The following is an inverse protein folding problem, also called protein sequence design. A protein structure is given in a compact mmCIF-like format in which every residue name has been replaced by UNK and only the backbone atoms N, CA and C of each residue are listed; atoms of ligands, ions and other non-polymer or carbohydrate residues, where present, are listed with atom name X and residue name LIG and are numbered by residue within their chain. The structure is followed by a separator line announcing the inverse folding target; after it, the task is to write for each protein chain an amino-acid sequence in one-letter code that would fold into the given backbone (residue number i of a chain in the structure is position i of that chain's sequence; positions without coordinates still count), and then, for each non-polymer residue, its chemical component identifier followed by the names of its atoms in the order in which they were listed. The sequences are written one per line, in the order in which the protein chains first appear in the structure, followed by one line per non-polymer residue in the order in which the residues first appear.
data_IF_094189393135
#
_entry.id   IF_094189393135
#
_cell.length_a   1.000
_cell.length_b   1.000
_cell.length_c   1.000
_cell.angle_alpha   90.00
_cell.angle_beta   90.00
_cell.angle_gamma   90.00
#
_symmetry.space_group_name_H-M   'P 1'
#
loop_
_entity.id
_entity.type
_entity.pdbx_description
1 polymer ?
#
# COMPACT_ATOMS: atom_id res chain seq x y z
N UNK A 1 48.42 57.30 -30.67
CA UNK A 1 47.71 58.35 -31.43
C UNK A 1 47.49 56.91 -32.43
N UNK A 2 45.88 55.75 -32.58
CA UNK A 2 46.07 54.80 -33.69
C UNK A 2 44.48 55.34 -34.25
N UNK A 3 44.79 55.51 -35.37
CA UNK A 3 43.69 55.83 -36.47
C UNK A 3 42.12 55.28 -36.05
N UNK A 4 41.15 55.16 -36.59
CA UNK A 4 40.34 54.52 -36.56
C UNK A 4 40.04 53.69 -38.16
N UNK A 5 40.08 52.59 -37.68
CA UNK A 5 39.73 51.56 -39.33
C UNK A 5 38.88 51.72 -40.10
N UNK A 6 38.73 53.25 -41.16
CA UNK A 6 37.87 53.43 -42.37
C UNK A 6 37.59 52.26 -42.99
N UNK A 7 38.18 51.29 -42.55
CA UNK A 7 37.58 49.74 -44.33
C UNK A 7 36.61 49.16 -43.78
N UNK A 8 35.79 49.47 -42.31
CA UNK A 8 34.81 48.36 -42.19
C UNK A 8 33.41 49.26 -42.37
N UNK A 9 33.38 50.60 -42.17
CA UNK A 9 32.09 51.15 -42.87
C UNK A 9 32.15 51.06 -44.08
N UNK A 10 32.72 51.06 -44.81
CA UNK A 10 32.18 50.69 -46.56
C UNK A 10 32.07 49.27 -46.65
N UNK A 11 32.68 48.27 -46.17
CA UNK A 11 32.17 46.91 -46.30
C UNK A 11 30.53 46.89 -45.97
N UNK A 12 30.32 47.38 -44.97
CA UNK A 12 28.96 47.10 -44.04
C UNK A 12 27.66 47.90 -45.10
N UNK A 13 27.97 49.04 -45.92
CA UNK A 13 27.45 49.71 -46.33
C UNK A 13 27.12 48.87 -47.97
N UNK A 14 27.99 48.48 -48.57
CA UNK A 14 28.12 47.64 -49.28
C UNK A 14 27.57 46.50 -49.20
N UNK A 15 27.47 45.72 -47.66
CA UNK A 15 26.36 44.34 -47.73
C UNK A 15 25.30 45.06 -47.42
N UNK A 16 24.70 46.06 -46.96
CA UNK A 16 23.79 47.01 -47.03
C UNK A 16 22.84 47.18 -48.67
N UNK A 17 23.32 47.33 -49.38
CA UNK A 17 23.47 47.73 -50.98
C UNK A 17 23.05 46.56 -51.52
N UNK A 18 23.67 45.18 -51.18
CA UNK A 18 23.65 44.15 -51.72
C UNK A 18 22.61 43.17 -51.38
N UNK A 19 22.02 43.49 -50.38
CA UNK A 19 20.91 42.79 -49.09
C UNK A 19 19.99 43.05 -49.82
N UNK A 20 20.00 44.36 -49.65
CA UNK A 20 18.49 45.11 -49.91
C UNK A 20 17.38 45.50 -48.86
N UNK A 21 16.25 45.87 -49.22
CA UNK A 21 15.36 45.89 -47.41
C UNK A 21 14.95 44.64 -47.17
N UNK A 22 15.43 44.22 -46.17
CA UNK A 22 15.13 43.00 -45.16
C UNK A 22 14.46 43.77 -44.40
N UNK A 23 13.02 43.33 -44.61
CA UNK A 23 11.73 42.59 -43.89
C UNK A 23 12.49 41.84 -42.17
N UNK A 24 12.36 42.38 -41.50
CA UNK A 24 11.96 41.30 -40.63
C UNK A 24 10.96 40.25 -40.79
N UNK A 25 11.84 39.37 -40.54
CA UNK A 25 10.58 37.85 -40.28
C UNK A 25 10.29 38.10 -39.27
N UNK A 26 9.21 38.01 -39.07
CA UNK A 26 8.06 37.21 -37.90
C UNK A 26 7.77 36.16 -38.05
N UNK A 27 9.14 35.08 -37.16
CA UNK A 27 9.27 33.49 -37.15
C UNK A 27 8.35 33.04 -36.58
N UNK A 28 7.18 33.99 -35.75
CA UNK A 28 6.25 32.80 -35.35
C UNK A 28 6.22 32.22 -34.00
N UNK A 29 7.59 32.18 -33.55
CA UNK A 29 8.19 31.52 -32.29
C UNK A 29 7.59 31.98 -31.32
N UNK A 30 6.24 31.44 -30.96
CA UNK A 30 4.98 31.43 -30.10
C UNK A 30 6.72 30.50 -28.64
N UNK A 31 7.12 31.30 -27.96
CA UNK A 31 7.64 31.11 -27.02
C UNK A 31 6.86 29.86 -25.99
N UNK A 32 6.21 28.74 -25.97
CA UNK A 32 6.06 27.95 -25.19
C UNK A 32 7.12 28.27 -24.16
N UNK A 33 6.90 29.38 -23.21
CA UNK A 33 7.32 28.56 -21.70
C UNK A 33 6.67 27.74 -21.28
N UNK A 34 7.33 26.17 -20.97
CA UNK A 34 6.85 25.66 -20.65
C UNK A 34 6.59 25.24 -19.48
N UNK A 35 5.19 25.73 -18.67
CA UNK A 35 4.95 25.58 -17.06
C UNK A 35 5.29 24.91 -16.61
N UNK A 36 6.53 24.65 -15.62
CA UNK A 36 7.24 23.31 -15.34
C UNK A 36 5.83 22.20 -14.60
N UNK A 37 5.63 21.27 -14.61
CA UNK A 37 4.87 20.51 -14.14
C UNK A 37 4.54 20.85 -12.98
N UNK A 38 3.51 21.09 -11.92
CA UNK A 38 3.67 20.93 -10.65
C UNK A 38 4.45 19.30 -10.45
N UNK A 39 5.44 19.43 -9.11
CA UNK A 39 6.36 18.38 -8.57
C UNK A 39 5.05 17.39 -8.44
N UNK A 40 4.17 16.28 -8.86
CA UNK A 40 4.09 15.33 -8.60
C UNK A 40 4.51 14.22 -7.50
N UNK A 41 4.09 14.20 -6.70
CA UNK A 41 5.01 13.49 -5.57
C UNK A 41 5.34 11.93 -6.17
N UNK A 42 4.47 11.22 -7.05
CA UNK A 42 4.36 10.24 -7.60
C UNK A 42 5.56 8.69 -6.76
N UNK A 43 6.95 9.42 -7.00
CA UNK A 43 7.91 8.94 -6.21
C UNK A 43 7.92 8.97 -4.98
N UNK A 44 7.48 9.61 -4.34
CA UNK A 44 7.22 9.64 -2.90
C UNK A 44 6.35 8.87 -2.44
N UNK A 45 5.06 8.77 -2.73
CA UNK A 45 3.76 7.49 -2.97
C UNK A 45 4.23 6.20 -3.11
N UNK A 46 5.22 6.28 -3.99
CA UNK A 46 5.58 5.05 -4.80
C UNK A 46 6.90 4.18 -3.48
N UNK A 47 7.92 5.43 -2.82
CA UNK A 47 8.75 5.27 -1.80
C UNK A 47 8.13 4.61 -0.72
N UNK A 48 7.14 5.45 -0.13
CA UNK A 48 6.35 4.70 1.16
C UNK A 48 5.65 3.80 0.65
N UNK A 49 4.61 3.29 -0.25
CA UNK A 49 3.96 2.58 -0.75
C UNK A 49 5.09 1.57 -0.86
N UNK A 50 6.45 1.55 -1.31
CA UNK A 50 7.39 0.48 -1.22
C UNK A 50 7.90 0.12 0.21
N UNK A 51 7.99 1.16 0.85
CA UNK A 51 8.42 1.26 2.38
C UNK A 51 7.70 0.72 3.20
N UNK A 52 6.66 0.24 2.94
CA UNK A 52 5.09 0.06 3.90
C UNK A 52 5.04 -1.48 3.37
N UNK A 53 5.83 -1.78 2.05
CA UNK A 53 5.79 -3.03 1.58
C UNK A 53 6.77 -3.70 1.69
N UNK A 54 8.25 -3.13 1.90
CA UNK A 54 9.33 -3.62 2.82
C UNK A 54 9.40 -3.59 4.14
N UNK A 55 8.42 -3.34 4.89
CA UNK A 55 8.58 -2.65 6.20
C UNK A 55 7.56 -4.10 6.76
N UNK A 56 6.65 -4.26 5.95
CA UNK A 56 6.16 -5.95 6.00
C UNK A 56 6.88 -6.98 5.20
N UNK A 57 8.03 -7.27 5.48
CA UNK A 57 8.90 -8.26 4.67
C UNK A 57 8.35 -9.48 4.65
N UNK A 58 7.80 -9.74 3.73
CA UNK A 58 7.41 -11.81 4.01
C UNK A 58 8.49 -12.42 3.64
N UNK A 59 9.22 -12.35 4.59
CA UNK A 59 10.59 -13.33 4.71
C UNK A 59 9.43 -14.58 5.54
N UNK A 60 9.27 -15.16 4.74
CA UNK A 60 8.26 -16.76 5.42
C UNK A 60 9.10 -17.59 5.93
N UNK A 61 9.04 -18.13 7.05
CA UNK A 61 9.62 -19.25 8.40
C UNK A 61 8.69 -20.01 8.86
N UNK A 62 8.80 -20.53 7.81
CA UNK A 62 7.50 -22.24 7.80
C UNK A 62 7.65 -22.78 9.27
N UNK A 63 8.78 -22.83 9.98
CA UNK A 63 8.77 -23.52 11.28
C UNK A 63 7.85 -23.10 12.53
N UNK A 64 7.37 -22.04 12.53
CA UNK A 64 6.69 -21.09 13.24
C UNK A 64 5.26 -21.25 13.51
N UNK A 65 4.69 -21.81 12.83
CA UNK A 65 3.08 -22.40 13.13
C UNK A 65 2.60 -23.63 12.17
N UNK A 66 2.59 -24.22 12.87
CA UNK A 66 1.66 -25.68 12.81
C UNK A 66 0.32 -25.72 12.50
N UNK A 67 -0.57 -26.41 11.51
CA UNK A 67 -1.56 -26.76 10.87
C UNK A 67 -2.67 -26.40 12.40
N UNK A 68 -2.88 -26.82 12.91
CA UNK A 68 -3.48 -27.20 14.69
C UNK A 68 -3.44 -26.29 15.45
N UNK A 69 -1.99 -25.08 15.53
CA UNK A 69 -1.97 -24.26 16.43
C UNK A 69 -3.18 -22.90 16.31
N UNK A 70 -3.57 -22.66 17.80
CA UNK A 70 -4.26 -21.84 18.05
C UNK A 70 -3.55 -20.43 18.04
N UNK A 71 -3.99 -19.55 17.17
CA UNK A 71 -3.80 -18.09 16.74
C UNK A 71 -4.07 -17.00 18.10
N UNK A 72 -3.31 -16.36 18.20
CA UNK A 72 -3.75 -15.71 19.56
C UNK A 72 -2.87 -14.54 19.57
N UNK A 73 -3.33 -13.11 19.90
CA UNK A 73 -2.94 -12.18 20.09
C UNK A 73 -3.91 -11.08 20.85
N UNK A 74 -3.28 -10.19 21.37
CA UNK A 74 -4.03 -9.04 22.17
C UNK A 74 -3.52 -7.88 22.39
N UNK A 75 -3.53 -7.00 21.62
CA UNK A 75 -2.85 -5.74 22.12
C UNK A 75 -2.93 -5.04 23.58
N UNK A 76 -1.96 -4.44 23.89
CA UNK A 76 -1.90 -3.68 25.23
C UNK A 76 -3.43 -3.05 25.37
N UNK A 77 -3.58 -2.44 26.63
CA UNK A 77 -5.10 -1.63 26.73
C UNK A 77 -6.17 -2.57 26.82
N UNK A 78 -6.05 -3.83 25.81
CA UNK A 78 -7.44 -4.83 25.97
C UNK A 78 -7.93 -5.60 27.01
N UNK A 79 -8.97 -4.97 28.17
CA UNK A 79 -9.34 -5.77 28.82
C UNK A 79 -9.77 -7.42 28.68
N UNK A 80 -9.18 -8.44 29.31
CA UNK A 80 -9.33 -9.63 29.68
C UNK A 80 -10.80 -9.90 29.34
N UNK A 81 -12.01 -9.58 29.65
CA UNK A 81 -13.25 -10.09 29.19
C UNK A 81 -13.51 -9.73 27.93
N UNK A 82 -13.14 -8.50 27.46
CA UNK A 82 -13.54 -8.86 26.23
C UNK A 82 -12.92 -9.14 25.22
N UNK A 83 -11.36 -10.03 25.62
CA UNK A 83 -10.73 -10.91 25.13
C UNK A 83 -11.38 -12.23 25.12
N UNK A 84 -12.45 -12.36 26.18
CA UNK A 84 -12.30 -13.32 26.60
C UNK A 84 -13.81 -13.84 25.85
N UNK A 85 -14.24 -12.89 25.53
CA UNK A 85 -15.75 -12.80 24.41
C UNK A 85 -15.37 -13.14 23.15
N UNK A 86 -14.44 -12.34 22.37
CA UNK A 86 -13.80 -12.74 20.94
C UNK A 86 -13.54 -14.15 21.43
N UNK A 87 -12.74 -15.13 22.26
CA UNK A 87 -11.82 -16.16 22.19
C UNK A 87 -13.66 -17.40 22.27
N UNK A 88 -14.78 -16.80 22.76
CA UNK A 88 -15.56 -17.86 23.43
C UNK A 88 -16.63 -17.41 22.20
N UNK A 89 -16.75 -16.32 20.71
CA UNK A 89 -17.19 -16.45 19.94
C UNK A 89 -19.05 -15.73 20.13
N UNK A 90 -18.61 -14.83 21.75
CA UNK A 90 -19.82 -14.07 21.91
C UNK A 90 -20.00 -13.04 21.30
N UNK A 91 -18.70 -12.27 20.63
CA UNK A 91 -19.05 -11.51 19.72
C UNK A 91 -19.84 -11.70 18.45
N UNK A 92 -20.60 -10.97 17.47
CA UNK A 92 -21.79 -10.93 17.19
C UNK A 92 -20.59 -10.88 15.16
N UNK A 93 -20.28 -11.98 14.52
CA UNK A 93 -19.74 -11.43 13.40
C UNK A 93 -20.58 -10.70 12.28
N UNK A 94 -19.76 -9.36 12.09
CA UNK A 94 -20.70 -8.65 11.36
C UNK A 94 -19.92 -8.66 9.97
N UNK A 95 -19.31 -9.56 9.74
CA UNK A 95 -18.45 -9.39 7.80
C UNK A 95 -17.74 -10.74 8.29
N UNK A 96 -17.42 -10.73 6.83
CA UNK A 96 -16.42 -12.61 6.96
C UNK A 96 -15.71 -12.27 5.60
N UNK A 97 -14.62 -12.69 5.61
CA UNK A 97 -13.68 -12.99 4.65
C UNK A 97 -13.26 -14.48 4.07
N UNK A 98 -12.92 -15.08 3.41
CA UNK A 98 -12.61 -16.35 2.88
C UNK A 98 -11.54 -16.31 1.82
N UNK A 99 -9.97 -16.26 2.51
CA UNK A 99 -9.00 -16.64 1.68
C UNK A 99 -8.30 -17.67 1.22
N UNK A 100 -9.44 -18.95 1.31
CA UNK A 100 -8.82 -20.11 1.33
C UNK A 100 -8.86 -20.33 -0.94
N UNK A 101 -7.44 -20.49 -0.95
CA UNK A 101 -7.17 -20.52 -2.51
C UNK A 101 -6.28 -19.54 -3.08
N UNK A 102 -6.45 -18.56 -1.87
CA UNK A 102 -5.74 -17.55 -2.98
C UNK A 102 -4.00 -17.74 -2.32
N UNK A 103 -3.23 -16.99 -3.20
CA UNK A 103 -2.13 -16.70 -3.34
C UNK A 103 -1.89 -16.12 -2.25
N UNK A 104 -0.26 -15.83 -2.13
CA UNK A 104 -0.05 -14.64 -0.59
C UNK A 104 -0.60 -13.83 -0.69
N UNK A 105 0.40 -13.33 -2.21
CA UNK A 105 -0.32 -11.67 -2.64
C UNK A 105 -1.75 -11.61 -2.88
N UNK A 106 -2.15 -12.02 -3.38
CA UNK A 106 -3.51 -11.74 -3.32
C UNK A 106 -4.45 -12.04 -2.21
N UNK A 107 -4.10 -12.69 -0.98
CA UNK A 107 -4.42 -13.12 -0.07
C UNK A 107 -4.19 -11.08 1.27
N UNK A 108 -2.92 -11.10 0.80
CA UNK A 108 -2.56 -10.09 1.15
C UNK A 108 -3.57 -8.94 0.89
N UNK A 109 -3.76 -8.29 -0.16
CA UNK A 109 -4.47 -7.25 -1.09
C UNK A 109 -6.15 -7.14 -0.45
N UNK A 110 -6.66 -8.52 -0.61
CA UNK A 110 -7.98 -8.67 -0.08
C UNK A 110 -7.65 -8.32 1.13
N UNK A 111 -7.40 -8.66 2.34
CA UNK A 111 -7.06 -8.80 3.78
C UNK A 111 -7.15 -7.40 3.97
N UNK A 112 -6.26 -6.43 3.34
CA UNK A 112 -6.32 -5.40 4.42
C UNK A 112 -7.24 -4.30 3.54
N UNK A 113 -7.93 -4.41 2.45
CA UNK A 113 -8.75 -3.94 1.33
C UNK A 113 -9.90 -4.12 2.31
N UNK A 114 -10.41 -5.65 3.08
CA UNK A 114 -11.29 -6.15 3.86
C UNK A 114 -11.35 -5.18 5.69
N UNK A 115 -10.08 -5.40 5.90
CA UNK A 115 -10.34 -4.83 6.85
C UNK A 115 -10.31 -3.05 7.23
N UNK A 116 -10.38 -2.34 5.94
CA UNK A 116 -10.37 -1.08 6.06
C UNK A 116 -11.61 -1.00 5.70
N UNK A 117 -12.06 -1.62 4.96
CA UNK A 117 -14.14 -1.02 4.87
C UNK A 117 -14.73 -2.02 6.05
N UNK A 118 -14.31 -2.78 6.53
CA UNK A 118 -14.90 -2.88 7.56
C UNK A 118 -14.86 -1.91 8.95
N UNK A 119 -13.92 -1.43 8.79
CA UNK A 119 -13.46 -0.14 9.96
C UNK A 119 -14.33 1.36 9.37
N UNK A 120 -14.69 1.53 8.29
CA UNK A 120 -15.19 1.96 7.79
C UNK A 120 -16.34 1.81 7.61
N UNK A 121 -17.11 0.96 7.52
CA UNK A 121 -18.40 0.10 8.05
C UNK A 121 -19.02 0.29 9.65
N UNK A 122 -18.08 0.80 10.39
CA UNK A 122 -18.37 0.21 11.92
C UNK A 122 -17.90 -0.92 12.68
N UNK A 123 -17.71 -1.90 11.71
CA UNK A 123 -17.68 -3.19 12.16
C UNK A 123 -16.67 -3.52 13.27
N UNK A 124 -17.39 -4.20 14.53
CA UNK A 124 -16.44 -4.39 15.89
C UNK A 124 -15.63 -5.69 15.26
N UNK A 125 -16.27 -6.70 15.26
CA UNK A 125 -16.31 -7.98 14.87
C UNK A 125 -15.74 -9.03 13.67
N UNK A 126 -14.87 -9.33 13.13
CA UNK A 126 -15.57 -9.80 11.93
C UNK A 126 -14.70 -11.21 11.96
N UNK A 127 -14.94 -12.06 10.72
CA UNK A 127 -13.97 -13.49 10.77
C UNK A 127 -13.30 -13.56 9.44
N UNK A 128 -12.24 -14.44 9.42
CA UNK A 128 -11.25 -14.49 8.42
C UNK A 128 -11.03 -15.80 8.88
N UNK A 129 -11.26 -16.08 7.29
CA UNK A 129 -10.83 -18.12 6.88
C UNK A 129 -9.55 -18.18 6.04
N UNK A 130 -8.96 -18.39 6.58
CA UNK A 130 -7.50 -18.45 6.14
C UNK A 130 -7.05 -19.96 5.68
N UNK A 131 -8.15 -21.31 5.88
CA UNK A 131 -7.42 -22.46 5.83
C UNK A 131 -6.49 -22.97 6.96
N UNK A 132 -6.71 -24.27 6.89
CA UNK A 132 -6.24 -25.17 7.66
C UNK A 132 -4.82 -25.31 7.12
N UNK A 133 -4.35 -25.36 6.29
CA UNK A 133 -3.18 -25.09 5.39
C UNK A 133 -3.12 -26.96 4.52
N UNK A 134 -3.68 -27.99 4.71
CA UNK A 134 -3.65 -29.10 4.62
C UNK A 134 -3.25 -29.51 3.37
N UNK A 135 -3.43 -28.49 2.15
CA UNK A 135 -2.96 -28.51 1.04
C UNK A 135 -1.95 -27.91 0.19
N UNK A 136 -1.25 -27.43 1.21
CA UNK A 136 0.35 -27.13 0.92
C UNK A 136 1.19 -27.93 1.03
N UNK A 137 1.38 -28.23 -0.01
CA UNK A 137 2.57 -28.97 -0.37
C UNK A 137 4.13 -28.78 0.72
N UNK A 138 4.31 -29.97 1.59
CA UNK A 138 5.87 -29.31 2.22
C UNK A 138 6.02 -28.32 3.04
N UNK A 139 4.79 -27.13 2.61
CA UNK A 139 5.54 -25.29 3.72
C UNK A 139 4.58 -25.38 4.46
N UNK A 140 3.82 -25.90 5.04
CA UNK A 140 3.26 -26.16 6.34
C UNK A 140 1.97 -24.52 5.64
N UNK A 141 1.22 -24.35 7.00
CA UNK A 141 0.02 -23.44 6.63
C UNK A 141 0.40 -21.88 6.39
N UNK A 142 0.74 -21.95 5.50
CA UNK A 142 1.19 -20.34 4.53
C UNK A 142 0.78 -19.52 4.86
N UNK A 143 -0.48 -19.37 4.28
CA UNK A 143 -1.29 -18.02 4.40
C UNK A 143 -1.80 -17.99 6.19
N UNK A 144 -1.70 -18.87 6.72
CA UNK A 144 -2.29 -18.83 8.13
C UNK A 144 -1.38 -18.38 8.98
N UNK A 145 0.29 -18.61 8.73
CA UNK A 145 1.29 -17.48 8.88
C UNK A 145 1.33 -16.16 8.99
N UNK A 146 1.06 -16.17 7.65
CA UNK A 146 0.73 -14.86 7.49
C UNK A 146 -0.21 -14.18 7.41
N UNK A 147 -1.09 -14.20 7.69
CA UNK A 147 -2.11 -13.88 8.41
C UNK A 147 -2.06 -13.15 10.07
N UNK A 148 -1.39 -14.74 10.41
CA UNK A 148 -0.86 -14.00 11.73
C UNK A 148 -0.29 -12.79 11.59
N UNK A 149 0.82 -12.99 11.01
CA UNK A 149 1.73 -11.76 10.75
C UNK A 149 1.42 -9.84 10.84
N UNK A 150 0.35 -10.30 9.54
CA UNK A 150 -0.36 -9.07 9.16
C UNK A 150 -1.50 -8.63 10.18
N UNK A 151 -1.83 -9.67 10.64
CA UNK A 151 -3.33 -9.00 11.70
C UNK A 151 -2.10 -8.41 13.14
N UNK A 152 -1.00 -8.53 13.32
CA UNK A 152 -0.18 -8.28 14.50
C UNK A 152 0.24 -6.75 14.50
N UNK A 153 0.51 -6.41 12.86
CA UNK A 153 1.07 -5.44 12.08
C UNK A 153 -0.11 -4.41 11.95
N UNK A 154 -1.42 -4.73 11.61
CA UNK A 154 -2.17 -4.10 11.28
C UNK A 154 -2.82 -3.33 12.26
N UNK A 155 -2.71 -1.76 12.17
CA UNK A 155 -3.50 -0.91 13.11
C UNK A 155 -4.44 -1.12 13.61
N UNK A 156 -5.43 -1.44 12.83
CA UNK A 156 -6.95 -1.22 13.19
C UNK A 156 -7.28 -2.96 13.61
N UNK A 157 -6.64 -3.54 14.05
CA UNK A 157 -6.71 -4.86 15.14
C UNK A 157 -5.94 -4.29 16.62
N UNK A 158 -7.62 -4.67 17.27
CA UNK A 158 -6.96 -4.85 18.68
C UNK A 158 -6.38 -6.31 19.20
N UNK A 159 -7.10 -7.45 18.65
CA UNK A 159 -7.15 -8.43 19.41
C UNK A 159 -7.70 -9.32 18.06
N UNK A 160 -6.91 -10.88 17.97
CA UNK A 160 -7.43 -11.92 17.14
C UNK A 160 -7.61 -12.95 18.16
N UNK A 161 -8.40 -14.28 17.59
CA UNK A 161 -8.07 -15.79 18.13
C UNK A 161 -8.77 -16.48 17.53
N UNK A 162 -8.27 -17.62 16.97
CA UNK A 162 -8.73 -18.79 16.40
C UNK A 162 -9.88 -19.19 16.62
N UNK A 163 -11.11 -19.25 15.96
CA UNK A 163 -12.55 -18.92 15.86
C UNK A 163 -12.87 -20.50 16.58
N UNK A 164 -13.76 -20.32 17.12
CA UNK A 164 -14.63 -21.99 17.21
C UNK A 164 -14.56 -23.17 16.28
N UNK A 165 -14.72 -23.96 17.07
CA UNK A 165 -14.99 -25.55 15.97
C UNK A 165 -16.09 -25.05 15.08
N UNK A 166 -17.20 -24.76 15.34
CA UNK A 166 -18.27 -24.52 14.78
C UNK A 166 -17.80 -23.37 13.47
N UNK A 167 -17.34 -22.45 13.66
CA UNK A 167 -16.96 -21.48 13.14
C UNK A 167 -15.80 -21.41 11.73
N UNK A 168 -14.89 -22.65 12.04
CA UNK A 168 -13.91 -22.97 11.07
C UNK A 168 -12.70 -23.86 12.05
N UNK A 169 -12.67 -23.23 13.43
CA UNK A 169 -11.67 -23.60 14.53
C UNK A 169 -10.36 -22.93 14.26
N UNK A 170 -9.25 -23.80 13.80
CA UNK A 170 -8.03 -23.37 13.43
C UNK A 170 -7.54 -23.13 12.10
N UNK A 171 -8.30 -23.26 11.22
CA UNK A 171 -8.58 -22.56 9.85
C UNK A 171 -9.43 -21.15 9.96
N UNK A 172 -9.87 -20.53 11.13
CA UNK A 172 -10.28 -19.25 10.62
C UNK A 172 -9.76 -18.12 11.85
N UNK A 173 -10.15 -17.54 12.23
CA UNK A 173 -9.75 -16.31 13.43
C UNK A 173 -10.76 -14.84 13.33
N UNK A 174 -11.29 -15.34 14.60
CA UNK A 174 -12.40 -13.71 15.26
C UNK A 174 -11.37 -12.53 15.08
N UNK A 175 -11.91 -11.42 14.66
CA UNK A 175 -10.72 -10.13 14.56
C UNK A 175 -11.55 -9.10 15.79
N UNK A 176 -10.88 -8.27 16.15
CA UNK A 176 -11.34 -7.72 16.97
C UNK A 176 -10.69 -6.18 16.72
N UNK A 177 -11.80 -5.05 15.75
CA UNK A 177 -11.65 -4.16 15.64
C UNK A 177 -11.53 -2.93 16.00
N UNK A 178 -10.83 -1.64 15.52
CA UNK A 178 -10.54 -0.42 16.89
C UNK A 178 -12.09 0.44 16.11
N UNK A 179 -12.66 1.11 16.87
CA UNK A 179 -13.48 2.08 16.02
C UNK A 179 -13.20 3.21 15.81
N UNK A 180 -12.99 3.78 14.22
CA UNK A 180 -13.18 4.76 13.90
C UNK A 180 -13.69 6.22 15.22
N UNK A 181 -12.52 6.59 16.27
CA UNK A 181 -13.54 7.79 16.41
C UNK A 181 -14.23 9.10 15.46
N UNK A 182 -15.19 9.24 15.28
CA UNK A 182 -15.84 10.18 14.94
C UNK A 182 -14.85 11.42 15.34
#
# INVERSE_FOLDING_TARGET
MTKPDETNDNELELFRQAVGDVKPVDDGRIEKNPSKPAPHPSKLIEDEQQALRDSLSDAYDPTEIQPGDILSYKREGIQNREFRKLRTGEYSIQSELDLHGYTVESARTALFGFLRQSQERGHRAVRIIHGKGHRSSNKGPVLKTMVNRWLRQSDPVLAFHSAQPRDGGTGAVYVLLKRLSK
#
